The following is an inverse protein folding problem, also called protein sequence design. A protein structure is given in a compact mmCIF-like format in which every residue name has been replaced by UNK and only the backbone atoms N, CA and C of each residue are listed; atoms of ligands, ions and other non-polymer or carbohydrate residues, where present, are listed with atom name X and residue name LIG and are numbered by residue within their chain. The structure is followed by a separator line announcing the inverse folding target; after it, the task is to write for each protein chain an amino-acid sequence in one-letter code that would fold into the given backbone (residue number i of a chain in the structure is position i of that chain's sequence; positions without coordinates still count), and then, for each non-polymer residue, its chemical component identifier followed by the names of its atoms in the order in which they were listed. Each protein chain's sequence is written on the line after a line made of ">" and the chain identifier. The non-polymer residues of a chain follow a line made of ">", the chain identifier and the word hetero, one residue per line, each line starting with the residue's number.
data_IF_534899464340
#
_entry.id   IF_534899464340
#
_cell.length_a   1.000
_cell.length_b   1.000
_cell.length_c   1.000
_cell.angle_alpha   90.00
_cell.angle_beta   90.00
_cell.angle_gamma   90.00
#
_symmetry.space_group_name_H-M   'P 1'
#
loop_
_entity.id
_entity.type
_entity.pdbx_description
1 polymer ?
#
# COMPACT_ATOMS: atom_id res chain seq x y z
N UNK A 1 -14.23 0.66 -18.42
CA UNK A 1 -13.12 1.99 -17.64
C UNK A 1 -12.62 2.31 -18.77
N UNK A 2 -13.15 3.27 -18.45
CA UNK A 2 -11.68 4.23 -19.17
C UNK A 2 -10.26 4.72 -19.03
N UNK A 3 -10.09 4.79 -19.55
CA UNK A 3 -8.57 5.90 -18.99
C UNK A 3 -7.94 6.68 -19.35
N UNK A 4 -8.00 7.88 -18.16
CA UNK A 4 -7.83 8.92 -18.20
C UNK A 4 -6.76 9.73 -18.03
N UNK A 5 -5.52 10.05 -19.43
CA UNK A 5 -4.19 10.65 -18.81
C UNK A 5 -4.01 12.38 -17.99
N UNK A 6 -3.87 12.37 -17.29
CA UNK A 6 -3.51 13.53 -16.79
C UNK A 6 -2.43 13.88 -16.87
N UNK A 7 -2.12 15.48 -18.20
CA UNK A 7 -1.13 16.10 -18.56
C UNK A 7 -0.73 17.10 -18.02
N UNK A 8 0.40 18.11 -18.46
CA UNK A 8 0.46 19.32 -17.90
C UNK A 8 -0.80 20.26 -18.38
N UNK A 9 -0.87 19.07 -20.26
CA UNK A 9 -1.72 20.60 -21.05
C UNK A 9 -3.37 20.22 -20.74
N UNK A 10 -3.53 18.96 -19.89
CA UNK A 10 -5.03 19.61 -19.02
C UNK A 10 -5.41 20.12 -18.09
N UNK A 11 -4.44 21.15 -17.26
CA UNK A 11 -3.97 22.04 -16.48
C UNK A 11 -5.12 21.75 -15.41
N UNK A 12 -5.04 20.40 -14.98
CA UNK A 12 -5.38 19.58 -14.15
C UNK A 12 -5.06 19.43 -12.77
N UNK A 13 -5.04 20.39 -11.71
CA UNK A 13 -4.49 20.85 -10.99
C UNK A 13 -3.80 18.83 -10.13
N UNK A 14 -2.76 18.97 -9.52
CA UNK A 14 -2.58 17.53 -9.06
C UNK A 14 -2.71 17.34 -7.94
N UNK A 15 -2.39 18.93 -6.66
CA UNK A 15 -2.51 18.78 -5.72
C UNK A 15 -4.12 18.45 -4.37
N UNK A 16 -4.13 17.53 -3.74
CA UNK A 16 -5.31 17.68 -2.82
C UNK A 16 -6.40 16.72 -3.29
N UNK A 17 -6.20 16.07 -4.77
CA UNK A 17 -7.03 15.52 -5.20
C UNK A 17 -6.91 13.60 -4.71
N UNK A 18 -7.96 13.17 -4.03
CA UNK A 18 -7.91 12.28 -3.80
C UNK A 18 -7.51 10.63 -4.65
N UNK A 19 -8.01 10.74 -5.83
CA UNK A 19 -7.86 9.98 -6.89
C UNK A 19 -6.10 9.75 -7.75
N UNK A 20 -5.65 11.17 -7.43
CA UNK A 20 -4.23 10.69 -8.31
C UNK A 20 -3.57 12.21 -7.67
N UNK A 21 -2.08 12.31 -7.92
CA UNK A 21 -1.15 13.20 -7.94
C UNK A 21 -0.55 13.47 -6.59
N UNK A 22 -0.81 14.30 -6.21
CA UNK A 22 -0.20 14.60 -4.45
C UNK A 22 -0.99 15.04 -3.56
N UNK A 23 -0.87 14.13 -2.18
CA UNK A 23 -1.97 14.57 -0.93
C UNK A 23 -0.68 14.72 0.09
N UNK A 24 -1.00 15.88 0.59
CA UNK A 24 -0.34 16.25 1.52
C UNK A 24 -1.03 15.42 3.54
N UNK A 25 0.26 14.98 3.99
CA UNK A 25 -1.05 13.98 4.89
C UNK A 25 -0.74 14.77 6.18
N UNK A 26 -0.45 16.07 6.17
CA UNK A 26 -0.31 16.88 7.51
C UNK A 26 1.22 16.70 8.18
N UNK A 27 2.32 15.79 8.03
CA UNK A 27 2.86 15.39 8.98
C UNK A 27 4.62 15.92 7.69
N UNK A 28 5.43 14.77 8.00
CA UNK A 28 6.45 14.26 6.87
C UNK A 28 5.99 13.84 5.95
N UNK A 29 4.94 13.05 5.47
CA UNK A 29 4.28 12.21 4.56
C UNK A 29 3.68 12.93 3.59
N UNK A 30 4.34 12.61 2.13
CA UNK A 30 3.68 12.82 0.73
C UNK A 30 2.81 11.60 0.20
N UNK A 31 1.62 11.56 -0.06
CA UNK A 31 1.07 10.23 -0.60
C UNK A 31 1.54 10.83 -1.93
N UNK A 32 2.26 9.59 -3.05
CA UNK A 32 2.39 10.08 -4.40
C UNK A 32 1.24 8.97 -4.75
N UNK A 33 0.22 9.99 -5.63
CA UNK A 33 -0.69 9.08 -6.48
C UNK A 33 -0.54 8.91 -8.29
N UNK A 34 0.24 8.31 -8.54
CA UNK A 34 0.32 8.57 -10.09
C UNK A 34 -0.73 7.54 -10.99
N UNK A 35 -1.55 6.60 -10.56
CA UNK A 35 -2.40 6.13 -11.55
C UNK A 35 -3.61 5.20 -10.02
N UNK A 36 -4.91 5.20 -10.91
CA UNK A 36 -5.61 4.78 -9.60
C UNK A 36 -6.32 3.24 -10.53
N UNK A 37 -5.73 2.93 -11.28
CA UNK A 37 -6.34 1.15 -11.75
C UNK A 37 -5.72 0.24 -10.58
N UNK A 38 -6.36 -0.97 -10.92
CA UNK A 38 -5.78 -2.20 -9.95
C UNK A 38 -6.40 -3.37 -10.39
N UNK A 39 -6.07 -4.79 -10.51
CA UNK A 39 -6.01 -5.97 -10.48
C UNK A 39 -6.68 -6.38 -10.28
N UNK A 40 -6.79 -6.08 -8.94
CA UNK A 40 -7.35 -6.82 -7.92
C UNK A 40 -9.43 -6.92 -7.73
N UNK A 41 -9.95 -7.35 -6.54
CA UNK A 41 -11.62 -6.60 -6.82
C UNK A 41 -12.05 -7.09 -5.54
N UNK A 42 -10.55 -6.63 -4.71
CA UNK A 42 -10.83 -7.42 -3.05
C UNK A 42 -12.08 -6.66 -2.54
N UNK A 43 -13.10 -7.45 -1.82
CA UNK A 43 -14.22 -7.72 -1.15
C UNK A 43 -14.48 -6.59 -0.19
N UNK A 44 -13.50 -5.94 0.47
CA UNK A 44 -13.38 -4.90 0.95
C UNK A 44 -13.25 -3.39 0.80
N UNK A 45 -12.31 -3.11 -0.55
CA UNK A 45 -11.71 -1.77 -1.26
C UNK A 45 -12.40 -0.82 -0.77
N UNK A 46 -11.68 0.26 -0.15
CA UNK A 46 -12.55 1.48 0.13
C UNK A 46 -12.55 1.92 -1.00
N UNK A 47 -12.12 2.25 -1.57
CA UNK A 47 -12.11 2.73 -3.27
C UNK A 47 -12.98 2.15 -4.77
N UNK A 48 -13.15 1.35 -4.35
CA UNK A 48 -14.09 0.19 -5.52
C UNK A 48 -13.29 0.04 -6.47
N UNK A 49 -11.82 -0.20 -6.19
CA UNK A 49 -10.74 -0.14 -7.53
C UNK A 49 -11.04 -1.67 -8.18
N UNK A 50 -10.85 -1.69 -9.67
CA UNK A 50 -10.05 -2.89 -10.00
C UNK A 50 -11.06 -3.11 -11.43
N UNK A 51 -11.53 -4.86 -12.02
CA UNK A 51 -12.53 -4.83 -12.71
C UNK A 51 -13.88 -4.85 -12.16
N UNK A 52 -14.09 -5.51 -11.19
CA UNK A 52 -15.49 -5.31 -10.83
C UNK A 52 -16.01 -4.28 -10.08
N UNK A 53 -15.46 -3.24 -10.72
CA UNK A 53 -15.76 -1.79 -10.06
C UNK A 53 -17.28 -1.32 -10.05
N UNK A 54 -18.35 -1.10 -9.02
CA UNK A 54 -19.51 -0.51 -9.76
C UNK A 54 -19.28 0.90 -9.68
N UNK A 55 -18.63 1.52 -8.81
CA UNK A 55 -18.68 2.81 -8.81
C UNK A 55 -17.60 4.08 -9.59
N UNK A 56 -16.45 3.42 -10.41
CA UNK A 56 -15.70 3.83 -10.89
C UNK A 56 -16.20 3.45 -12.09
N UNK A 57 -15.86 4.57 -13.27
CA UNK A 57 -16.17 4.63 -14.54
C UNK A 57 -14.71 4.67 -15.68
N UNK A 58 -13.74 5.71 -14.83
CA UNK A 58 -12.73 6.22 -15.54
C UNK A 58 -11.54 6.30 -14.26
N UNK A 59 -10.99 5.55 -15.12
CA UNK A 59 -9.09 5.67 -14.05
C UNK A 59 -8.67 6.26 -14.54
N UNK A 60 -7.64 6.92 -13.70
CA UNK A 60 -6.64 8.16 -14.53
C UNK A 60 -5.16 7.47 -14.22
N UNK A 61 -4.36 8.54 -14.95
CA UNK A 61 -3.24 7.99 -14.95
C UNK A 61 -2.08 9.58 -15.36
N UNK A 62 -1.87 9.83 -13.95
CA UNK A 62 -0.74 11.27 -14.05
C UNK A 62 0.43 11.02 -15.22
N UNK A 63 1.09 12.04 -16.08
CA UNK A 63 2.43 12.17 -16.70
C UNK A 63 3.16 12.30 -16.01
N UNK A 64 4.38 11.56 -16.07
CA UNK A 64 5.79 11.50 -15.33
C UNK A 64 6.08 13.36 -14.51
N UNK A 65 6.05 13.79 -15.47
CA UNK A 65 6.93 15.17 -15.69
C UNK A 65 5.95 15.88 -15.04
N UNK A 66 4.94 15.78 -15.30
CA UNK A 66 4.31 16.54 -14.01
C UNK A 66 3.69 16.37 -13.21
N UNK A 67 3.57 14.85 -12.93
CA UNK A 67 3.73 14.79 -11.40
C UNK A 67 5.10 14.84 -10.51
N UNK A 68 6.20 14.57 -10.99
CA UNK A 68 7.27 15.21 -10.74
C UNK A 68 7.81 16.77 -9.99
N UNK A 69 6.84 17.55 -11.17
CA UNK A 69 6.69 19.13 -11.34
C UNK A 69 6.05 19.19 -9.54
N UNK A 70 4.96 18.48 -9.79
CA UNK A 70 4.07 18.87 -8.82
C UNK A 70 4.84 18.35 -7.09
N UNK A 71 5.45 17.22 -7.39
CA UNK A 71 6.19 16.93 -6.28
C UNK A 71 7.35 17.92 -5.55
N UNK A 72 8.72 18.09 -6.69
CA UNK A 72 9.63 19.03 -6.33
C UNK A 72 8.59 20.62 -6.15
N UNK A 73 7.79 21.08 -6.59
CA UNK A 73 6.94 22.45 -5.75
C UNK A 73 6.94 22.29 -4.42
N UNK A 74 6.49 21.09 -3.44
CA UNK A 74 6.09 20.96 -2.60
C UNK A 74 7.15 20.14 -1.38
N UNK A 75 8.06 19.38 -1.83
CA UNK A 75 8.72 18.72 -0.77
C UNK A 75 9.75 20.10 -0.27
N UNK A 76 10.13 21.17 -0.60
CA UNK A 76 10.44 21.97 0.21
C UNK A 76 9.74 22.85 1.18
N UNK A 77 8.51 22.85 1.26
CA UNK A 77 7.65 23.63 2.07
C UNK A 77 7.72 22.53 3.19
N UNK A 78 8.04 21.18 3.35
CA UNK A 78 7.94 20.24 4.17
C UNK A 78 8.96 20.31 5.03
N UNK A 79 10.14 20.71 4.33
CA UNK A 79 12.00 20.50 4.53
C UNK A 79 12.35 18.95 4.87
N UNK A 80 13.11 18.99 5.68
CA UNK A 80 13.84 17.92 5.43
C UNK A 80 13.35 16.55 5.51
N UNK A 81 13.75 15.33 5.41
CA UNK A 81 13.24 14.33 5.83
C UNK A 81 11.65 14.04 5.48
N UNK A 82 11.36 14.17 4.50
CA UNK A 82 10.00 13.95 3.73
C UNK A 82 10.12 12.04 3.76
N UNK A 83 9.10 11.87 3.86
CA UNK A 83 8.40 10.44 3.37
C UNK A 83 7.65 10.56 1.90
N UNK A 84 7.86 10.27 0.57
CA UNK A 84 7.15 10.21 -0.77
C UNK A 84 6.85 9.01 -1.02
N UNK A 85 5.58 8.11 -0.09
CA UNK A 85 4.79 7.00 -0.61
C UNK A 85 3.64 6.90 -1.41
N UNK A 86 4.56 6.19 -2.29
CA UNK A 86 3.43 5.60 -3.29
C UNK A 86 2.08 4.75 -3.25
N UNK A 87 1.18 5.48 -3.15
CA UNK A 87 -0.03 5.22 -2.70
C UNK A 87 -1.29 5.34 -3.68
N UNK A 88 -1.17 4.23 -4.55
CA UNK A 88 -2.64 4.79 -5.43
C UNK A 88 -3.43 4.24 -4.86
N UNK A 89 -4.88 4.61 -5.46
CA UNK A 89 -6.41 4.35 -5.05
C UNK A 89 -6.14 3.13 -5.90
N UNK A 90 -5.86 2.05 -5.99
CA UNK A 90 -5.62 0.88 -6.73
C UNK A 90 -4.15 0.18 -6.53
N UNK A 91 -3.53 0.07 -7.73
CA UNK A 91 -2.05 -0.98 -7.96
C UNK A 91 -1.46 0.14 -8.33
N UNK A 92 -0.48 0.39 -7.39
CA UNK A 92 0.90 0.85 -8.28
C UNK A 92 1.80 0.64 -8.79
N UNK A 93 2.12 -0.79 -9.17
CA UNK A 93 2.71 -1.40 -9.87
C UNK A 93 2.20 -1.81 -11.34
N UNK A 94 0.59 -1.12 -11.29
CA UNK A 94 0.11 -1.07 -12.81
C UNK A 94 0.17 0.35 -13.29
N UNK A 95 1.36 1.29 -13.22
CA UNK A 95 2.23 2.41 -13.21
C UNK A 95 2.91 2.15 -14.43
N UNK A 96 3.28 2.87 -15.68
CA UNK A 96 4.18 2.27 -16.39
C UNK A 96 5.90 2.55 -16.19
N UNK A 97 5.78 3.48 -15.41
CA UNK A 97 7.24 4.47 -15.15
C UNK A 97 7.01 4.39 -13.79
N UNK A 98 6.74 3.11 -12.97
CA UNK A 98 6.97 3.01 -11.46
C UNK A 98 8.64 2.97 -11.30
N UNK A 99 9.12 2.72 -12.21
CA UNK A 99 10.45 2.39 -11.62
C UNK A 99 11.67 4.02 -11.43
N UNK A 100 11.58 4.71 -12.67
CA UNK A 100 11.86 5.96 -13.10
C UNK A 100 10.77 7.15 -12.07
N UNK A 101 10.17 6.81 -11.43
CA UNK A 101 9.27 7.58 -10.48
C UNK A 101 10.15 7.47 -9.18
N UNK A 102 9.72 6.20 -9.34
CA UNK A 102 10.98 5.69 -7.58
C UNK A 102 12.23 6.53 -7.60
N UNK A 103 12.72 6.39 -8.99
CA UNK A 103 14.38 6.89 -8.64
C UNK A 103 14.39 8.17 -8.89
N UNK A 104 13.91 8.98 -9.74
CA UNK A 104 13.58 10.42 -9.75
C UNK A 104 13.07 11.34 -8.30
N UNK A 105 12.12 10.40 -7.41
CA UNK A 105 11.75 10.62 -5.86
C UNK A 105 12.80 10.95 -5.42
N UNK A 106 13.67 9.56 -5.31
CA UNK A 106 15.01 9.83 -4.31
C UNK A 106 16.07 10.30 -4.62
N UNK A 107 15.76 11.18 -5.93
CA UNK A 107 17.02 12.62 -6.02
C UNK A 107 16.63 13.63 -5.87
N UNK A 108 15.31 13.92 -5.54
CA UNK A 108 14.71 15.19 -4.36
C UNK A 108 15.72 15.29 -3.03
N UNK A 109 16.19 16.10 -3.08
CA UNK A 109 16.98 16.95 -2.02
C UNK A 109 16.19 16.53 -0.36
N UNK A 110 15.37 16.91 -0.38
CA UNK A 110 14.28 16.91 1.04
C UNK A 110 13.83 15.35 0.67
N UNK A 111 13.61 14.84 0.17
CA UNK A 111 13.43 12.92 0.41
C UNK A 111 14.23 12.03 0.83
N UNK A 112 14.23 11.89 2.47
CA UNK A 112 14.59 10.52 2.74
C UNK A 112 14.23 9.34 2.72
N UNK A 113 13.27 9.28 2.34
CA UNK A 113 12.34 7.81 1.95
C UNK A 113 11.21 7.56 0.76
N UNK A 114 11.64 6.87 0.01
CA UNK A 114 10.66 6.75 -0.73
C UNK A 114 10.10 5.35 -0.25
N UNK A 115 8.86 5.16 -0.42
CA UNK A 115 7.76 3.99 0.32
C UNK A 115 7.26 3.57 -0.69
N UNK A 116 6.48 2.25 -0.90
CA UNK A 116 5.15 2.22 -1.56
C UNK A 116 4.17 0.73 -1.03
N UNK A 117 2.70 1.44 -1.18
CA UNK A 117 1.91 0.24 -0.82
C UNK A 117 1.61 -0.54 -2.03
N UNK A 118 1.98 -1.75 -2.50
CA UNK A 118 1.68 -2.83 -2.97
C UNK A 118 1.08 -4.37 -2.89
N UNK A 119 0.37 -4.84 -4.07
CA UNK A 119 -0.81 -5.92 -3.68
C UNK A 119 0.52 -7.21 -4.24
N UNK A 120 1.60 -6.84 -4.78
CA UNK A 120 2.70 -8.03 -4.84
C UNK A 120 2.39 -8.64 -5.98
N UNK A 121 1.29 -8.76 -6.86
CA UNK A 121 0.96 -9.64 -8.25
C UNK A 121 1.90 -8.57 -9.24
N UNK A 122 2.36 -7.88 -9.19
CA UNK A 122 3.17 -7.38 -10.96
C UNK A 122 4.52 -7.50 -10.06
N UNK A 123 5.11 -8.15 -8.62
CA UNK A 123 6.34 -8.26 -8.56
C UNK A 123 7.05 -9.41 -8.64
N UNK A 124 7.59 -9.59 -9.19
CA UNK A 124 8.76 -10.91 -9.51
C UNK A 124 10.15 -10.39 -8.93
N UNK A 125 11.25 -11.28 -9.30
CA UNK A 125 12.15 -11.17 -8.29
C UNK A 125 13.33 -9.63 -9.52
N UNK A 126 13.41 -9.99 -10.53
CA UNK A 126 13.51 -8.74 -11.69
C UNK A 126 13.21 -7.56 -11.34
N UNK A 127 11.80 -7.49 -11.03
CA UNK A 127 11.11 -6.12 -10.55
C UNK A 127 11.75 -5.55 -9.18
N UNK A 128 11.93 -6.28 -8.27
CA UNK A 128 12.47 -6.12 -7.38
C UNK A 128 13.32 -5.40 -7.01
N UNK A 129 14.40 -6.20 -8.22
CA UNK A 129 15.76 -5.94 -8.00
C UNK A 129 15.47 -4.04 -8.99
N UNK A 130 14.89 -4.21 -9.66
CA UNK A 130 14.59 -2.58 -10.50
C UNK A 130 14.30 -2.07 -9.54
N UNK A 131 13.36 -1.95 -8.67
CA UNK A 131 13.36 -1.12 -7.36
C UNK A 131 14.21 -0.59 -6.41
N UNK A 132 14.94 -1.63 -6.43
CA UNK A 132 15.82 -1.58 -5.48
C UNK A 132 17.21 -0.82 -5.64
N UNK A 133 17.75 -1.13 -6.86
CA UNK A 133 18.56 -0.21 -7.58
C UNK A 133 17.81 1.44 -7.73
N UNK A 134 16.70 1.62 -8.19
CA UNK A 134 16.21 3.21 -7.96
C UNK A 134 16.01 3.32 -6.86
N UNK A 135 16.03 3.15 -5.95
CA UNK A 135 16.52 3.46 -4.48
C UNK A 135 14.97 3.34 -3.56
N UNK A 136 13.87 2.36 -4.05
CA UNK A 136 12.74 2.31 -3.02
C UNK A 136 13.28 1.64 -1.46
N UNK A 137 13.05 1.87 -0.78
CA UNK A 137 13.31 1.79 0.59
C UNK A 137 12.51 0.81 1.41
N UNK A 138 11.32 0.98 1.68
CA UNK A 138 10.03 -0.24 1.87
C UNK A 138 8.86 -0.03 1.09
N UNK A 139 8.57 -1.55 0.73
CA UNK A 139 7.72 -2.05 0.19
C UNK A 139 6.35 -2.43 1.61
N UNK A 140 5.08 -1.76 1.76
CA UNK A 140 3.68 -2.49 2.60
C UNK A 140 2.93 -3.37 1.69
N UNK A 141 3.39 -4.47 1.88
CA UNK A 141 2.60 -5.58 1.12
C UNK A 141 1.16 -6.07 1.80
N UNK A 142 0.49 -5.82 1.04
CA UNK A 142 -0.75 -6.42 1.23
C UNK A 142 -0.76 -7.59 1.15
N UNK A 143 -1.10 -8.40 2.47
CA UNK A 143 -1.22 -9.41 2.73
C UNK A 143 -2.24 -9.57 3.75
N UNK A 144 -3.60 -11.02 3.50
CA UNK A 144 -4.73 -10.59 4.20
C UNK A 144 -4.83 -11.90 4.66
N UNK A 145 -4.60 -12.99 4.47
CA UNK A 145 -4.65 -14.42 4.76
C UNK A 145 -3.34 -15.07 4.00
N UNK A 146 -2.97 -16.32 4.50
CA UNK A 146 -1.72 -17.93 4.14
C UNK A 146 -3.20 -18.40 3.62
N UNK A 147 -4.33 -18.75 4.14
CA UNK A 147 -4.73 -20.00 3.74
C UNK A 147 -5.39 -19.58 2.47
N UNK A 148 -5.20 -20.37 1.35
CA UNK A 148 -5.58 -20.35 -0.37
C UNK A 148 -6.90 -19.71 -0.70
N UNK A 149 -7.88 -20.53 -0.31
CA UNK A 149 -9.35 -19.79 -0.04
C UNK A 149 -9.68 -18.78 -0.41
N UNK A 150 -9.29 -18.45 1.32
CA UNK A 150 -9.50 -17.19 1.67
C UNK A 150 -8.55 -16.25 1.15
N UNK A 151 -7.44 -16.23 0.87
CA UNK A 151 -6.80 -15.51 0.16
C UNK A 151 -7.31 -14.66 -1.23
N UNK A 152 -7.71 -15.54 -2.05
CA UNK A 152 -8.43 -16.08 -3.46
C UNK A 152 -9.38 -15.05 -2.88
N UNK A 153 -10.47 -15.48 -2.00
CA UNK A 153 -11.41 -14.73 -2.06
C UNK A 153 -11.10 -12.96 -1.43
N UNK A 154 -10.32 -12.64 -0.76
CA UNK A 154 -9.91 -11.68 -0.25
C UNK A 154 -9.57 -10.64 -1.16
N UNK A 155 -8.67 -11.33 -2.12
CA UNK A 155 -7.80 -10.53 -3.11
C UNK A 155 -9.06 -10.47 -4.17
N UNK A 156 -10.55 -11.21 -4.60
CA UNK A 156 -11.20 -10.43 -5.12
C UNK A 156 -11.13 -11.29 -6.46
N UNK A 157 -10.11 -12.77 -6.71
CA UNK A 157 -9.54 -12.84 -7.75
C UNK A 157 -9.29 -14.27 -7.67
N UNK A 158 -10.37 -15.51 -8.80
CA UNK A 158 -10.35 -16.99 -8.17
C UNK A 158 -9.12 -16.78 -9.20
N UNK A 159 -8.57 -17.51 -8.70
CA UNK A 159 -7.04 -18.70 -9.06
C UNK A 159 -5.88 -17.51 -8.35
N UNK A 160 -5.81 -16.71 -7.29
CA UNK A 160 -5.15 -15.55 -6.66
C UNK A 160 -3.87 -16.97 -5.69
N UNK A 161 -3.02 -16.73 -6.60
CA UNK A 161 -1.81 -17.87 -5.67
C UNK A 161 -0.94 -16.92 -4.80
N UNK A 162 -1.96 -17.25 -3.29
CA UNK A 162 -0.80 -16.75 -2.49
C UNK A 162 0.56 -16.97 -1.91
N UNK A 163 1.20 -18.30 -2.63
CA UNK A 163 2.01 -19.30 -2.73
C UNK A 163 3.35 -18.06 -3.45
N UNK A 164 2.65 -17.32 -4.62
CA UNK A 164 3.28 -16.88 -5.29
C UNK A 164 3.47 -15.15 -4.36
N UNK A 165 2.23 -14.90 -3.89
CA UNK A 165 2.85 -13.93 -2.61
C UNK A 165 3.60 -13.94 -1.97
N UNK A 166 3.78 -15.07 -1.08
CA UNK A 166 4.63 -15.59 -0.06
C UNK A 166 6.19 -15.19 -0.55
N UNK A 167 6.07 -15.97 -2.00
CA UNK A 167 7.38 -15.70 -2.55
C UNK A 167 7.81 -14.24 -3.02
N UNK A 168 7.08 -13.82 -3.39
CA UNK A 168 7.54 -12.15 -3.69
C UNK A 168 7.61 -12.06 -1.82
N UNK A 169 7.40 -11.76 -1.09
CA UNK A 169 7.64 -11.50 0.72
C UNK A 169 9.07 -11.89 0.81
N UNK A 170 9.37 -13.50 0.66
CA UNK A 170 10.56 -13.77 0.77
C UNK A 170 11.70 -12.68 -0.16
N UNK A 171 11.59 -12.43 -1.52
CA UNK A 171 12.24 -11.99 -2.07
C UNK A 171 12.93 -10.33 -1.91
N UNK A 172 11.23 -9.64 -1.65
CA UNK A 172 11.76 -8.45 -0.83
C UNK A 172 12.60 -8.37 0.45
N UNK A 173 12.13 -9.39 1.41
CA UNK A 173 12.96 -9.45 2.39
C UNK A 173 14.43 -9.90 2.39
N UNK A 174 14.75 -10.24 1.25
CA UNK A 174 16.28 -10.92 0.89
C UNK A 174 17.03 -9.49 0.17
N UNK A 175 16.51 -8.77 -0.05
CA UNK A 175 16.99 -7.70 -1.15
C UNK A 175 17.60 -6.40 0.06
N UNK A 176 17.76 -5.27 -0.69
CA UNK A 176 17.76 -4.03 0.78
C UNK A 176 16.82 -3.57 1.03
N UNK A 177 15.56 -3.50 0.20
CA UNK A 177 14.30 -3.19 0.64
C UNK A 177 13.60 -3.21 1.45
N UNK A 178 13.49 -2.58 2.90
CA UNK A 178 12.16 -3.34 3.92
C UNK A 178 11.12 -3.49 3.59
N UNK A 179 10.61 -4.75 3.92
CA UNK A 179 9.34 -5.29 4.23
C UNK A 179 8.41 -5.43 5.10
N UNK A 180 7.15 -4.89 5.10
CA UNK A 180 6.31 -4.25 5.78
C UNK A 180 5.05 -5.12 5.27
N UNK A 181 4.86 -6.24 5.72
CA UNK A 181 3.13 -6.87 5.60
C UNK A 181 1.84 -6.31 6.17
N UNK A 182 1.04 -5.50 5.76
CA UNK A 182 0.15 -4.98 5.75
C UNK A 182 -1.30 -5.32 5.28
N UNK A 183 -1.97 -6.50 6.43
CA UNK A 183 -3.13 -6.92 6.64
C UNK A 183 -3.82 -5.51 6.68
N UNK A 184 -4.88 -5.67 5.97
CA UNK A 184 -6.64 -5.39 6.70
C UNK A 184 -7.08 -6.50 7.57
N UNK A 185 -7.35 -6.07 8.90
CA UNK A 185 -8.49 -7.15 9.66
C UNK A 185 -9.55 -6.88 9.43
N UNK A 186 -10.73 -7.83 9.27
CA UNK A 186 -11.86 -7.98 8.77
C UNK A 186 -12.62 -8.60 10.23
N UNK A 187 -13.10 -8.35 10.88
CA UNK A 187 -13.46 -8.99 11.82
C UNK A 187 -14.72 -10.30 11.26
N UNK A 188 -14.67 -11.21 12.17
CA UNK A 188 -15.29 -12.51 11.49
C UNK A 188 -15.17 -13.10 10.14
N UNK A 189 -13.86 -12.40 9.36
CA UNK A 189 -13.45 -13.27 8.45
C UNK A 189 -12.14 -13.88 8.24
N UNK A 190 -11.21 -12.66 8.98
CA UNK A 190 -9.46 -13.09 8.37
C UNK A 190 -9.12 -12.91 10.49
N UNK A 191 -10.01 -13.33 11.29
CA UNK A 191 -9.25 -13.25 12.66
C UNK A 191 -8.71 -14.24 13.16
N UNK A 192 -8.35 -15.38 12.40
CA UNK A 192 -7.64 -16.62 12.60
C UNK A 192 -6.12 -16.53 11.82
N UNK A 193 -6.16 -15.51 10.62
CA UNK A 193 -5.05 -15.43 9.84
C UNK A 193 -3.91 -14.33 10.28
N UNK A 194 -4.61 -13.28 11.27
CA UNK A 194 -3.48 -12.61 11.55
C UNK A 194 -2.34 -13.20 12.39
N UNK A 195 -2.59 -13.66 13.91
CA UNK A 195 -1.59 -14.62 14.09
C UNK A 195 -0.82 -15.20 13.47
N UNK A 196 -1.15 -15.83 12.48
CA UNK A 196 -0.24 -16.65 11.20
C UNK A 196 0.62 -15.76 10.17
N UNK A 197 0.22 -14.30 10.03
CA UNK A 197 0.67 -13.41 9.47
C UNK A 197 1.54 -12.87 10.27
N UNK A 198 1.43 -12.45 11.45
CA UNK A 198 2.55 -12.03 12.55
C UNK A 198 3.89 -13.12 12.13
N UNK A 199 3.15 -14.74 12.35
CA UNK A 199 4.29 -15.20 12.50
C UNK A 199 5.01 -15.66 11.14
N UNK A 200 4.38 -15.54 9.94
CA UNK A 200 5.04 -15.35 8.42
C UNK A 200 6.09 -14.22 8.52
N UNK A 201 5.43 -12.97 8.82
CA UNK A 201 6.69 -12.18 8.67
C UNK A 201 7.84 -11.91 9.69
N UNK A 202 7.61 -12.58 11.16
CA UNK A 202 9.00 -12.60 11.73
C UNK A 202 9.53 -13.86 10.90
N UNK A 203 8.89 -14.80 10.03
CA UNK A 203 10.11 -15.86 9.44
C UNK A 203 10.70 -15.38 8.48
N UNK A 204 10.09 -14.77 7.42
CA UNK A 204 11.12 -14.10 6.41
C UNK A 204 11.46 -13.13 6.67
N UNK A 205 11.70 -12.85 7.85
CA UNK A 205 12.73 -11.62 7.94
C UNK A 205 12.27 -9.89 8.03
N UNK A 206 10.93 -10.17 7.83
CA UNK A 206 10.21 -8.41 7.64
C UNK A 206 10.61 -7.76 8.78
N UNK A 207 10.92 -6.42 8.26
CA UNK A 207 11.12 -5.35 9.42
C UNK A 207 12.59 -5.10 10.03
N UNK A 208 13.47 -4.68 8.76
CA UNK A 208 14.67 -3.96 8.73
C UNK A 208 15.15 -2.76 9.44
N UNK A 209 14.43 -2.47 9.21
CA UNK A 209 14.69 -0.54 9.86
C UNK A 209 13.15 -0.15 10.18
N UNK A 210 12.14 -0.36 9.42
CA UNK A 210 10.56 -0.49 10.09
C UNK A 210 10.11 -1.65 10.85
N UNK A 211 8.79 -1.20 11.57
CA UNK A 211 7.98 -2.46 12.00
C UNK A 211 7.78 -3.69 10.89
N UNK A 212 7.62 -4.65 11.30
CA UNK A 212 7.55 -6.12 10.46
C UNK A 212 6.12 -5.93 10.10
N UNK A 213 5.09 -5.32 10.64
CA UNK A 213 3.47 -5.02 10.23
C UNK A 213 2.96 -4.16 10.37
N UNK A 214 2.21 -3.67 9.70
CA UNK A 214 1.24 -2.49 9.47
C UNK A 214 -0.45 -3.47 9.70
N UNK A 215 -0.75 -3.57 10.54
CA UNK A 215 -2.37 -3.71 10.56
C UNK A 215 -3.26 -3.05 10.46
N UNK A 216 -4.07 -3.08 9.56
CA UNK A 216 -5.28 -2.13 9.62
C UNK A 216 -6.39 -2.15 9.90
N UNK A 217 -7.50 -1.42 10.23
CA UNK A 217 -8.33 -1.87 11.01
C UNK A 217 -9.51 -1.74 9.30
N UNK A 218 -10.49 -3.01 9.15
CA UNK A 218 -11.47 -2.50 8.16
C UNK A 218 -12.34 -1.67 8.60
N UNK A 219 -12.52 -0.64 7.27
CA UNK A 219 -13.68 0.11 7.74
C UNK A 219 -14.40 0.18 6.23
N UNK A 220 -15.96 0.90 6.67
CA UNK A 220 -16.92 0.55 5.91
C UNK A 220 -16.69 2.65 5.24
N UNK A 221 -16.71 2.53 3.89
CA UNK A 221 -16.84 3.90 3.19
C UNK A 221 -18.03 3.28 2.06
N UNK A 222 -18.52 4.66 1.86
CA UNK A 222 -19.96 4.68 1.11
C UNK A 222 -19.55 4.54 0.12
N UNK A 223 -18.36 4.55 -0.86
CA UNK A 223 -17.96 4.48 -2.37
C UNK A 223 -17.01 2.86 -2.39
N UNK A 224 -16.67 2.61 -1.33
CA UNK A 224 -16.20 1.15 -1.14
C UNK A 224 -16.92 0.02 -1.49
N UNK A 225 -16.33 -0.95 -1.63
CA UNK A 225 -16.87 -2.37 -1.37
C UNK A 225 -16.93 -2.92 0.10
N UNK A 226 -17.96 -3.93 0.59
CA UNK A 226 -18.04 -4.17 1.97
C UNK A 226 -18.46 -5.55 2.02
N UNK A 227 -17.74 -6.47 2.42
CA UNK A 227 -17.81 -8.16 2.66
C UNK A 227 -19.38 -8.03 3.16
N UNK A 228 -20.32 -8.94 2.71
CA UNK A 228 -21.84 -8.82 3.45
C UNK A 228 -21.56 -8.98 4.89
N UNK A 229 -22.40 -9.06 5.46
CA UNK A 229 -22.75 -9.09 7.18
C UNK A 229 -21.57 -8.54 8.10
N UNK A 230 -20.78 -7.78 7.47
CA UNK A 230 -19.53 -7.39 8.44
C UNK A 230 -19.86 -6.70 8.69
N UNK A 231 -19.25 -6.20 9.95
CA UNK A 231 -19.66 -4.84 10.59
C UNK A 231 -18.19 -4.36 11.12
N UNK A 232 -17.03 -2.82 11.06
CA UNK A 232 -16.49 -2.75 11.49
C UNK A 232 -16.26 -2.47 13.06
N UNK A 233 -15.21 -3.17 13.59
CA UNK A 233 -15.01 -2.45 14.73
C UNK A 233 -14.68 -1.22 15.03
N UNK A 234 -14.98 -0.80 16.19
CA UNK A 234 -14.75 0.56 16.60
C UNK A 234 -13.34 0.97 17.00
N UNK A 235 -12.86 1.94 16.59
CA UNK A 235 -11.46 2.07 16.76
C UNK A 235 -10.58 1.66 18.28
N UNK A 236 -11.69 1.91 19.45
CA UNK A 236 -10.98 2.12 20.78
C UNK A 236 -10.91 -0.05 21.15
N UNK A 237 -11.88 -0.49 20.78
CA UNK A 237 -11.88 -1.83 21.07
C UNK A 237 -10.70 -2.21 19.78
N UNK A 238 -10.48 -2.22 18.94
CA UNK A 238 -9.52 -2.52 17.81
C UNK A 238 -8.07 -2.28 18.55
N UNK A 239 -7.80 -1.09 18.67
CA UNK A 239 -6.46 -0.48 19.72
C UNK A 239 -6.43 -0.64 20.92
N UNK A 240 -7.42 -1.03 21.75
CA UNK A 240 -6.95 -1.36 23.40
C UNK A 240 -7.41 -2.89 23.78
N UNK A 241 -8.15 -3.48 22.98
CA UNK A 241 -8.31 -4.93 22.34
C UNK A 241 -7.70 -5.94 22.21
N UNK A 242 -8.70 -5.83 20.80
CA UNK A 242 -7.28 -6.99 19.76
C UNK A 242 -6.29 -6.51 19.48
N UNK A 243 -5.84 -5.54 19.42
CA UNK A 243 -4.35 -5.30 19.05
C UNK A 243 -3.22 -5.44 20.30
N UNK A 244 -3.65 -5.09 21.18
CA UNK A 244 -2.68 -6.05 22.39
C UNK A 244 -2.95 -7.03 22.87
N UNK A 245 -3.56 -8.00 22.51
CA UNK A 245 -4.43 -9.33 22.48
C UNK A 245 -3.13 -10.43 21.88
N UNK A 246 -3.13 -9.76 20.57
CA UNK A 246 -2.02 -10.25 19.57
C UNK A 246 -0.40 -9.62 19.74
N UNK A 247 -0.35 -8.85 20.19
CA UNK A 247 1.23 -8.57 21.06
C UNK A 247 1.52 -9.01 21.72
N UNK A 248 0.18 -9.60 23.30
CA UNK A 248 0.69 -10.78 24.11
C UNK A 248 1.00 -12.15 23.43
N UNK A 249 0.35 -12.57 22.59
CA UNK A 249 -0.15 -13.89 21.88
C UNK A 249 0.98 -14.04 20.78
N UNK A 250 1.30 -13.13 20.21
CA UNK A 250 2.77 -13.36 19.59
C UNK A 250 4.18 -13.01 20.01
N UNK A 251 4.14 -11.81 20.93
CA UNK A 251 5.22 -11.50 21.73
C UNK A 251 5.59 -10.10 21.01
N UNK A 252 5.16 -9.68 20.35
CA UNK A 252 5.56 -8.68 19.08
C UNK A 252 4.85 -7.34 19.23
N UNK A 253 5.53 -6.05 19.56
CA UNK A 253 4.69 -4.64 19.29
C UNK A 253 4.17 -4.79 18.01
N UNK A 254 2.28 -4.09 18.01
CA UNK A 254 2.10 -4.11 16.82
C UNK A 254 0.96 -2.81 16.52
N UNK A 255 0.89 -1.57 17.82
CA UNK A 255 0.37 -0.62 18.32
C UNK A 255 1.81 0.38 17.82
N UNK A 256 1.80 0.57 16.53
CA UNK A 256 2.71 2.04 15.92
C UNK A 256 2.46 2.78 16.30
N UNK A 257 3.86 4.04 16.35
CA UNK A 257 3.58 4.99 16.98
C UNK A 257 4.53 5.86 15.87
N UNK A 258 4.16 7.30 15.97
CA UNK A 258 4.56 8.34 14.80
C UNK A 258 6.15 7.74 14.69
N UNK A 259 6.76 8.17 15.89
CA UNK A 259 8.68 7.50 15.92
C UNK A 259 8.64 6.32 15.16
N UNK A 260 7.46 5.38 14.81
CA UNK A 260 8.27 3.83 14.14
C UNK A 260 8.23 4.22 12.81
N UNK A 261 8.38 5.76 12.45
CA UNK A 261 8.13 5.83 10.25
C UNK A 261 8.98 7.26 10.47
N UNK A 262 9.37 7.82 11.65
CA UNK A 262 10.64 8.76 11.54
C UNK A 262 9.69 10.08 11.61
#
# INVERSE_FOLDING_TARGET
>A
MSLFHVTKESEIPLVGCLYFGVVDRGSNLLQIRPSCGCNLSCPFCSVDAGPHSRSRVTDYQVELDYLMEAVEEIAPFKGEGVECHIDSPGEPMLYPDIVELVRRLKDIEEVAVVSMQSNGTRLDEGMIGSLEEAGLDRINLSMHALEPELAAYLAGRPGFDIKELERVAVNIARSRIDLLIAPVYIPGINDQEIPKLIDFARRVGAGKRWPPLGIQKYEHYRRGRSPRGVRAENWWHFYNRSMPQWERDCSLPLRLKAQDFG
#
